data_IF_315382577101
#
_entry.id   IF_315382577101
#
_cell.length_a   1.000
_cell.length_b   1.000
_cell.length_c   1.000
_cell.angle_alpha   90.00
_cell.angle_beta   90.00
_cell.angle_gamma   90.00
#
_symmetry.space_group_name_H-M   'P 1'
#
loop_
_entity.id
_entity.type
_entity.pdbx_description
1 polymer ?
#
# COMPACT_ATOMS: atom_id res chain seq x y z
N UNK A 1 8.76 -7.39 -1.86
CA UNK A 1 7.22 -8.09 -1.27
C UNK A 1 6.58 -7.83 -1.38
N UNK A 2 5.37 -8.02 -1.21
CA UNK A 2 3.69 -7.28 -1.53
C UNK A 2 3.06 -7.31 -0.14
N UNK A 3 2.25 -5.87 0.21
CA UNK A 3 1.70 -5.37 1.28
C UNK A 3 -0.35 -5.50 0.12
N UNK A 4 -1.24 -6.10 0.71
CA UNK A 4 -2.32 -5.81 0.47
C UNK A 4 -3.26 -4.93 1.65
N UNK A 5 -3.56 -3.82 1.12
CA UNK A 5 -4.56 -3.27 2.47
C UNK A 5 -5.80 -3.38 2.16
N UNK A 6 -6.58 -3.42 3.33
CA UNK A 6 -7.90 -3.78 3.69
C UNK A 6 -8.61 -3.25 2.52
N UNK A 7 -9.64 -3.93 2.09
CA UNK A 7 -10.41 -3.16 1.18
C UNK A 7 -11.32 -1.72 1.71
N UNK A 8 -11.76 -0.91 1.18
CA UNK A 8 -11.97 0.34 1.34
C UNK A 8 -11.35 1.36 2.02
N UNK A 9 -10.16 1.22 2.41
CA UNK A 9 -9.21 1.66 2.96
C UNK A 9 -9.24 3.35 2.30
N UNK A 10 -9.49 4.34 3.11
CA UNK A 10 -9.27 5.63 2.68
C UNK A 10 -7.66 5.91 2.64
N UNK A 11 -7.20 6.40 1.47
CA UNK A 11 -6.18 6.94 0.93
C UNK A 11 -5.45 8.39 1.62
N UNK A 12 -6.37 9.16 1.79
CA UNK A 12 -6.54 10.30 2.88
C UNK A 12 -6.46 10.13 4.35
N UNK A 13 -6.84 8.86 4.54
CA UNK A 13 -6.95 8.57 6.45
C UNK A 13 -5.97 8.24 6.78
N UNK A 14 -5.64 8.54 7.92
CA UNK A 14 -5.04 8.47 9.00
C UNK A 14 -4.46 6.93 8.58
N UNK A 15 -5.36 6.02 8.54
CA UNK A 15 -4.76 4.74 9.03
C UNK A 15 -3.77 4.12 7.51
N UNK A 16 -4.00 4.64 6.35
CA UNK A 16 -3.43 4.45 5.27
C UNK A 16 -1.67 5.61 5.18
N UNK A 17 -1.76 6.65 5.65
CA UNK A 17 -0.85 7.45 6.05
C UNK A 17 0.03 6.94 7.08
N UNK A 18 -0.07 6.24 8.59
CA UNK A 18 0.80 5.83 9.30
C UNK A 18 1.01 4.36 8.51
N UNK A 19 0.32 3.75 7.78
CA UNK A 19 1.09 2.41 6.67
C UNK A 19 2.16 2.94 5.64
N UNK A 20 1.83 3.93 4.98
CA UNK A 20 2.89 4.76 4.09
C UNK A 20 4.24 5.31 4.97
N UNK A 21 4.11 5.92 5.84
CA UNK A 21 5.42 6.66 7.02
C UNK A 21 6.00 5.02 7.30
N UNK A 22 5.39 4.55 7.80
CA UNK A 22 5.94 3.10 7.95
C UNK A 22 6.77 2.43 7.14
N UNK A 23 6.18 2.04 5.76
CA UNK A 23 7.16 1.33 4.89
C UNK A 23 8.14 2.60 4.06
N UNK A 24 7.78 3.72 4.10
CA UNK A 24 8.91 4.59 3.05
C UNK A 24 10.03 4.85 3.88
N UNK A 25 10.08 4.77 5.28
CA UNK A 25 11.38 5.17 6.18
C UNK A 25 12.01 3.81 6.49
N UNK A 26 11.34 2.11 5.23
CA UNK A 26 12.70 1.42 5.90
C UNK A 26 13.42 1.45 4.70
N UNK A 27 14.73 1.14 5.05
CA UNK A 27 16.34 1.66 4.31
C UNK A 27 16.29 0.67 3.45
N UNK A 28 16.17 1.19 2.22
CA UNK A 28 16.72 0.32 0.52
C UNK A 28 15.15 -0.04 -0.09
N UNK A 29 13.85 0.29 0.61
CA UNK A 29 12.78 -0.26 0.27
C UNK A 29 12.01 1.07 -0.64
N UNK A 30 11.86 0.90 -1.57
CA UNK A 30 10.83 1.98 -2.49
C UNK A 30 9.22 1.15 -2.63
N UNK A 31 8.28 1.91 -2.47
CA UNK A 31 6.73 1.49 -2.77
C UNK A 31 6.32 2.38 -3.51
N UNK A 32 5.70 0.88 -4.36
CA UNK A 32 4.69 1.69 -5.38
C UNK A 32 3.69 0.68 -4.91
N UNK A 33 2.38 1.86 -5.08
CA UNK A 33 1.15 1.63 -5.22
C UNK A 33 0.29 1.70 -6.38
N UNK A 34 -0.18 -0.04 -6.72
CA UNK A 34 -0.96 -0.17 -7.61
C UNK A 34 -2.49 -0.57 -6.81
N UNK A 35 -3.51 -0.52 -7.68
CA UNK A 35 -5.25 -0.93 -7.50
C UNK A 35 -5.15 -1.62 -8.68
N UNK A 36 -5.62 -2.58 -7.78
CA UNK A 36 -6.36 -3.84 -9.02
C UNK A 36 -7.85 -3.87 -8.84
N UNK A 37 -8.65 -3.48 -9.92
CA UNK A 37 -10.00 -3.30 -9.87
C UNK A 37 -10.64 -5.18 -10.10
N UNK A 38 -11.18 -5.33 -9.05
CA UNK A 38 -11.84 -6.54 -9.18
C UNK A 38 -13.79 -6.43 -9.34
N UNK A 39 -14.06 -8.20 -9.58
CA UNK A 39 -15.72 -7.80 -9.77
C UNK A 39 -16.55 -7.01 -8.57
N UNK A 40 -15.74 -7.51 -7.56
CA UNK A 40 -16.42 -7.14 -6.37
C UNK A 40 -16.16 -5.74 -5.46
N UNK A 41 -14.54 -5.47 -5.63
CA UNK A 41 -14.09 -4.14 -4.69
C UNK A 41 -12.40 -4.24 -5.93
N UNK A 42 -12.37 -2.94 -5.18
CA UNK A 42 -10.77 -2.48 -5.46
C UNK A 42 -9.79 -2.98 -4.38
N UNK A 43 -8.89 -3.42 -4.19
CA UNK A 43 -7.96 -3.53 -3.88
C UNK A 43 -6.78 -2.99 -4.24
N UNK A 44 -6.18 -1.82 -3.00
CA UNK A 44 -4.67 -1.22 -3.06
C UNK A 44 -3.51 -2.57 -3.03
N UNK A 45 -2.67 -2.51 -3.78
CA UNK A 45 -1.53 -3.63 -3.40
C UNK A 45 -0.64 -2.50 -3.63
N UNK A 46 0.38 -2.78 -2.15
CA UNK A 46 1.90 -2.08 -2.52
C UNK A 46 3.05 -2.75 -2.50
N UNK A 47 3.60 -2.75 -3.35
CA UNK A 47 5.17 -3.54 -3.88
C UNK A 47 6.12 -3.17 -3.17
N UNK A 48 6.96 -3.73 -2.21
CA UNK A 48 8.25 -2.93 -1.75
C UNK A 48 8.93 -3.54 -2.35
N UNK A 49 9.78 -2.27 -3.54
CA UNK A 49 10.80 -2.65 -3.98
C UNK A 49 11.96 -2.86 -3.93
N UNK A 50 12.95 -3.16 -3.60
CA UNK A 50 14.49 -2.80 -2.78
C UNK A 50 14.98 -4.41 -2.69
N UNK A 51 16.17 -3.84 -2.24
CA UNK A 51 17.01 -5.42 -1.59
C UNK A 51 16.15 -6.36 -1.09
#
# INVERSE_FOLDING_TARGET
>A
MIVILEPGIDKSGADYTAVMDYLTNQPGIQVRVHEESGVHQVLTELYLVGD
#
